data_IF_836857115850
#
_entry.id   IF_836857115850
#
_cell.length_a   1.000
_cell.length_b   1.000
_cell.length_c   1.000
_cell.angle_alpha   90.00
_cell.angle_beta   90.00
_cell.angle_gamma   90.00
#
_symmetry.space_group_name_H-M   'P 1'
#
loop_
_entity.id
_entity.type
_entity.pdbx_description
1 polymer ?
#
# COMPACT_ATOMS: atom_id res chain seq x y z
N UNK A 1 8.29 -9.75 19.47
CA UNK A 1 8.69 -8.91 19.07
C UNK A 1 7.18 -8.31 18.10
N UNK A 2 6.30 -7.61 18.40
CA UNK A 2 5.13 -7.01 17.59
C UNK A 2 5.81 -5.20 16.87
N UNK A 3 5.76 -6.53 15.35
CA UNK A 3 6.42 -5.23 14.49
C UNK A 3 5.30 -4.13 14.17
N UNK A 4 4.56 -3.49 15.06
CA UNK A 4 3.20 -2.31 14.78
C UNK A 4 3.69 -1.42 13.74
N UNK A 5 4.22 -1.48 12.44
CA UNK A 5 4.48 -0.22 11.64
C UNK A 5 2.88 -0.15 10.70
N UNK A 6 2.50 0.71 12.36
CA UNK A 6 0.65 1.39 11.52
C UNK A 6 1.28 2.66 10.24
N UNK A 7 1.02 2.57 9.48
CA UNK A 7 1.26 3.82 8.08
C UNK A 7 0.15 4.56 8.87
N UNK A 8 0.69 5.65 9.38
CA UNK A 8 -0.04 6.99 9.98
C UNK A 8 0.12 8.30 8.50
N UNK A 9 -1.21 8.58 8.22
CA UNK A 9 -1.39 9.45 7.19
C UNK A 9 -1.40 11.38 7.75
N UNK A 10 -0.25 11.79 7.96
CA UNK A 10 0.43 13.16 8.05
C UNK A 10 -0.62 14.37 7.92
N UNK A 11 -1.49 13.99 7.54
CA UNK A 11 -2.67 15.50 7.50
C UNK A 11 -3.47 16.28 8.61
N UNK A 12 -3.53 15.18 9.74
CA UNK A 12 -3.93 15.77 11.49
C UNK A 12 -2.65 16.27 12.02
N UNK A 13 -1.15 16.34 11.53
CA UNK A 13 -0.46 16.43 12.84
C UNK A 13 -0.37 15.04 13.82
N UNK A 14 -0.42 13.93 13.41
CA UNK A 14 -1.02 12.75 14.20
C UNK A 14 0.81 12.40 14.36
N UNK A 15 1.64 12.72 13.11
CA UNK A 15 2.98 12.14 13.44
C UNK A 15 4.00 12.86 14.65
N UNK A 16 3.35 13.80 14.89
CA UNK A 16 4.07 14.47 16.43
C UNK A 16 3.86 13.70 17.15
N UNK A 17 2.37 13.25 17.81
CA UNK A 17 1.87 12.66 18.70
C UNK A 17 2.32 11.17 18.47
N UNK A 18 2.58 11.21 17.60
CA UNK A 18 2.38 8.98 17.37
C UNK A 18 3.55 8.82 18.70
N UNK A 19 4.87 9.12 19.26
CA UNK A 19 5.79 8.75 20.00
C UNK A 19 4.66 8.70 21.51
N UNK A 20 4.06 9.84 21.96
CA UNK A 20 3.01 10.29 22.91
C UNK A 20 1.79 8.84 22.82
N UNK A 21 1.43 8.58 21.84
CA UNK A 21 0.23 7.92 21.82
C UNK A 21 1.05 5.91 22.01
N UNK A 22 1.99 5.84 21.49
CA UNK A 22 2.94 4.61 21.28
C UNK A 22 3.37 4.35 23.31
N UNK A 23 3.51 5.17 23.55
CA UNK A 23 4.44 5.09 25.15
C UNK A 23 2.88 5.18 25.99
N UNK A 24 1.98 5.95 25.78
CA UNK A 24 1.13 6.55 27.23
C UNK A 24 -0.30 5.68 26.57
N UNK A 25 -0.88 5.87 25.84
CA UNK A 25 -2.26 5.35 25.06
C UNK A 25 -2.58 3.81 24.12
N UNK A 26 -1.27 3.69 23.85
CA UNK A 26 -1.76 2.06 22.70
C UNK A 26 -2.25 1.14 23.76
N UNK A 27 -1.93 0.57 25.34
CA UNK A 27 -2.51 -0.15 26.10
C UNK A 27 -3.76 -0.04 26.27
N UNK A 28 -4.14 1.36 26.74
CA UNK A 28 -4.93 2.26 26.46
C UNK A 28 -6.32 2.27 25.48
N UNK A 29 -6.13 1.99 24.23
CA UNK A 29 -6.52 1.99 23.16
C UNK A 29 -7.97 1.06 23.24
N UNK A 30 -9.48 1.48 23.32
CA UNK A 30 -10.59 0.46 23.78
C UNK A 30 -10.28 -0.72 22.42
N UNK A 31 -9.66 -0.53 21.00
CA UNK A 31 -9.46 -1.34 19.87
C UNK A 31 -8.65 -2.37 20.61
N UNK A 32 -7.94 -2.31 21.31
CA UNK A 32 -7.34 -3.62 22.42
C UNK A 32 -8.24 -4.40 22.71
N UNK A 33 -9.27 -4.11 23.17
CA UNK A 33 -10.21 -5.20 23.31
C UNK A 33 -11.09 -6.32 22.68
N UNK A 34 -10.81 -5.46 21.27
CA UNK A 34 -11.39 -6.46 20.24
C UNK A 34 -9.84 -7.53 19.53
N UNK A 35 -8.76 -6.89 19.42
CA UNK A 35 -7.76 -7.61 18.95
C UNK A 35 -7.67 -8.94 19.13
N UNK A 36 -8.07 -9.35 20.32
CA UNK A 36 -8.04 -11.05 21.07
C UNK A 36 -8.59 -11.49 20.19
N UNK A 37 -9.96 -11.35 19.61
CA UNK A 37 -10.91 -11.54 19.78
C UNK A 37 -11.09 -12.06 17.85
N UNK A 38 -10.48 -11.08 17.34
CA UNK A 38 -10.79 -11.03 15.77
C UNK A 38 -9.79 -11.90 15.24
N UNK A 39 -10.00 -12.93 13.70
CA UNK A 39 -9.21 -13.69 13.36
C UNK A 39 -8.76 -13.44 11.80
N UNK A 40 -9.83 -12.59 11.76
CA UNK A 40 -9.92 -12.11 10.18
C UNK A 40 -9.80 -10.57 10.11
N UNK A 41 -9.82 -10.40 8.61
CA UNK A 41 -10.17 -8.63 8.33
C UNK A 41 -10.86 -7.68 8.69
N UNK A 42 -11.18 -7.38 9.66
CA UNK A 42 -12.06 -6.44 10.16
C UNK A 42 -12.65 -4.81 10.00
N UNK A 43 -13.35 -5.02 9.60
CA UNK A 43 -13.93 -3.43 9.56
C UNK A 43 -14.73 -2.85 10.89
N UNK A 44 -14.17 -1.81 11.56
CA UNK A 44 -14.98 -1.37 12.67
C UNK A 44 -15.67 -0.20 12.97
N UNK A 45 -16.26 0.54 13.85
CA UNK A 45 -16.65 2.10 14.66
C UNK A 45 -16.12 1.91 15.62
N UNK A 46 -15.71 3.21 16.07
CA UNK A 46 -15.34 3.23 17.50
C UNK A 46 -16.54 3.06 18.30
N UNK A 47 -17.78 3.72 17.89
CA UNK A 47 -19.44 3.44 18.64
C UNK A 47 -20.19 2.09 18.67
N UNK A 48 -19.79 1.62 17.28
CA UNK A 48 -20.17 0.12 17.52
C UNK A 48 -18.99 -1.16 18.32
N UNK A 49 -17.76 -0.39 18.82
CA UNK A 49 -17.35 -1.12 19.98
C UNK A 49 -17.60 -0.68 21.45
N UNK A 50 -17.55 0.52 21.41
CA UNK A 50 -18.03 1.07 22.72
C UNK A 50 -18.82 2.23 22.80
N UNK A 51 -20.21 2.21 23.50
CA UNK A 51 -21.13 3.53 23.66
C UNK A 51 -20.22 4.35 24.24
N UNK A 52 -21.04 5.70 23.45
CA UNK A 52 -20.28 7.12 23.50
C UNK A 52 -20.30 7.65 25.23
N UNK A 53 -21.22 7.36 25.93
CA UNK A 53 -21.62 7.21 26.90
C UNK A 53 -19.70 6.94 28.11
N UNK A 54 -19.69 5.74 27.60
CA UNK A 54 -18.56 4.59 27.95
C UNK A 54 -16.95 5.68 27.47
N UNK A 55 -17.30 5.72 26.48
CA UNK A 55 -15.93 5.91 25.50
C UNK A 55 -15.64 7.26 25.87
N UNK A 56 -16.59 8.12 25.91
CA UNK A 56 -15.93 9.29 26.91
C UNK A 56 -15.55 9.68 27.64
N UNK A 57 -15.53 8.91 28.82
CA UNK A 57 -15.13 8.39 29.84
C UNK A 57 -13.60 8.22 30.54
N UNK A 58 -12.97 7.38 29.27
CA UNK A 58 -12.00 6.11 29.04
C UNK A 58 -10.67 7.59 28.98
N UNK A 59 -9.67 6.61 29.79
CA UNK A 59 -8.60 7.81 29.38
C UNK A 59 -8.15 8.63 28.15
N UNK A 60 -7.99 6.81 27.33
CA UNK A 60 -7.94 7.39 26.01
C UNK A 60 -8.55 8.49 25.19
N UNK A 61 -10.10 8.69 25.46
CA UNK A 61 -10.89 9.73 24.94
C UNK A 61 -10.40 11.08 25.36
N UNK A 62 -10.39 10.72 26.59
CA UNK A 62 -10.33 12.09 27.60
C UNK A 62 -8.95 13.17 27.06
N UNK A 63 -7.74 12.30 27.07
CA UNK A 63 -6.35 12.77 27.15
C UNK A 63 -5.92 12.85 25.30
N UNK A 64 -6.43 11.78 24.64
CA UNK A 64 -5.66 11.83 23.04
C UNK A 64 -6.30 12.26 22.53
N UNK A 65 -7.94 11.79 22.21
CA UNK A 65 -8.57 12.14 20.80
C UNK A 65 -9.27 13.95 21.20
N UNK A 66 -9.87 13.62 22.29
CA UNK A 66 -10.33 15.04 22.79
C UNK A 66 -10.12 15.90 22.62
N UNK A 67 -8.55 16.14 22.98
CA UNK A 67 -7.51 17.46 22.86
C UNK A 67 -7.28 17.71 21.42
N UNK A 68 -6.97 16.32 20.16
CA UNK A 68 -7.07 16.59 18.95
C UNK A 68 -8.23 16.95 18.33
N UNK A 69 -9.38 17.15 18.64
CA UNK A 69 -10.58 17.47 18.04
C UNK A 69 -11.29 16.58 17.13
N UNK A 70 -10.80 14.81 17.85
CA UNK A 70 -11.10 14.13 16.70
C UNK A 70 -11.48 12.62 17.39
N UNK A 71 -13.28 13.45 18.08
CA UNK A 71 -13.68 12.04 18.70
C UNK A 71 -14.22 10.85 18.17
N UNK A 72 -14.61 10.74 16.68
CA UNK A 72 -14.77 9.76 16.32
C UNK A 72 -13.99 8.90 15.45
N UNK A 73 -13.47 7.61 15.40
CA UNK A 73 -12.94 6.93 14.47
C UNK A 73 -13.49 5.32 13.96
N UNK A 74 -13.39 5.21 12.89
CA UNK A 74 -13.32 3.73 11.86
C UNK A 74 -12.43 3.26 11.50
N UNK A 75 -12.50 2.68 11.21
CA UNK A 75 -10.72 2.07 10.34
C UNK A 75 -10.66 0.48 10.06
N UNK A 76 -9.64 -0.49 9.43
CA UNK A 76 -9.44 -1.81 9.26
C UNK A 76 -9.18 -2.74 9.96
N UNK A 77 -8.80 -3.65 10.48
CA UNK A 77 -7.81 -4.31 11.39
C UNK A 77 -7.66 -5.10 10.16
N UNK A 78 -6.38 -5.33 9.69
CA UNK A 78 -5.85 -6.00 8.79
C UNK A 78 -5.02 -7.15 9.29
N UNK A 79 -5.53 -8.48 8.71
CA UNK A 79 -5.23 -9.67 9.33
C UNK A 79 -4.90 -10.51 8.23
N UNK A 80 -3.73 -11.18 8.93
CA UNK A 80 -2.97 -12.68 7.97
C UNK A 80 -3.01 -13.96 8.74
N UNK A 81 -3.53 -14.66 8.14
CA UNK A 81 -2.60 -16.45 9.10
C UNK A 81 -3.07 -16.13 10.23
N UNK A 82 -4.31 -15.32 11.08
CA UNK A 82 -4.65 -14.96 12.14
C UNK A 82 -3.97 -13.96 12.62
N UNK A 83 -2.58 -13.62 12.41
CA UNK A 83 -2.11 -12.15 12.82
C UNK A 83 -2.10 -11.19 12.35
N UNK A 84 -2.10 -9.90 13.08
CA UNK A 84 -2.36 -8.57 12.81
C UNK A 84 -1.49 -7.86 11.53
N UNK A 85 -1.32 -7.90 10.94
CA UNK A 85 -0.37 -7.01 10.15
C UNK A 85 -0.20 -5.75 9.72
N UNK A 86 -1.42 -5.03 10.04
CA UNK A 86 -1.43 -3.88 9.84
C UNK A 86 -3.33 -2.96 10.64
N UNK A 87 -3.05 -1.78 10.84
CA UNK A 87 -4.46 -1.18 11.26
C UNK A 87 -4.60 0.00 10.37
N UNK A 88 -5.36 0.61 9.80
CA UNK A 88 -5.98 1.64 9.09
C UNK A 88 -7.27 2.49 9.62
N UNK A 89 -6.42 3.78 10.23
CA UNK A 89 -7.44 4.83 10.95
C UNK A 89 -7.67 5.34 10.46
N UNK A 90 -8.89 6.11 10.15
CA UNK A 90 -9.84 7.45 9.73
C UNK A 90 -10.54 7.82 11.17
N UNK A 91 -10.49 9.50 11.00
CA UNK A 91 -10.84 10.03 11.78
C UNK A 91 -11.85 11.24 11.63
N UNK A 92 -12.98 11.15 12.46
CA UNK A 92 -13.49 12.97 12.30
C UNK A 92 -13.81 13.52 13.15
N UNK A 93 -13.82 14.86 12.87
CA UNK A 93 -13.98 15.76 14.06
C UNK A 93 -15.79 16.03 14.34
N UNK A 94 -15.97 16.96 15.54
CA UNK A 94 -17.63 16.79 15.66
C UNK A 94 -18.26 17.39 14.72
N UNK A 95 -17.67 17.98 13.76
CA UNK A 95 -18.57 18.75 12.89
C UNK A 95 -19.36 17.70 11.16
N UNK A 96 -18.09 17.27 11.33
CA UNK A 96 -18.57 15.98 10.34
C UNK A 96 -19.20 14.84 10.97
N UNK A 97 -19.81 14.86 11.96
CA UNK A 97 -19.83 13.47 12.95
C UNK A 97 -19.61 12.50 12.45
N UNK A 98 -20.15 11.14 13.54
CA UNK A 98 -19.99 9.85 13.62
C UNK A 98 -19.70 9.09 12.03
N UNK A 99 -19.14 8.03 11.71
CA UNK A 99 -19.26 7.24 10.39
C UNK A 99 -20.32 6.89 10.33
N UNK A 100 -21.05 6.69 8.99
CA UNK A 100 -22.79 5.95 8.80
C UNK A 100 -21.74 4.73 7.84
N UNK A 101 -23.36 3.99 8.38
CA UNK A 101 -23.48 2.51 7.52
C UNK A 101 -22.83 2.53 6.15
N UNK A 102 -23.07 3.37 5.61
CA UNK A 102 -22.60 3.91 3.99
C UNK A 102 -20.80 3.81 4.33
N UNK A 103 -20.25 4.49 4.33
CA UNK A 103 -18.63 4.48 5.22
C UNK A 103 -18.16 3.76 5.56
N UNK A 104 -18.78 2.89 6.70
CA UNK A 104 -18.64 1.04 6.77
C UNK A 104 -18.30 0.39 5.69
N UNK A 105 -19.27 0.07 4.79
CA UNK A 105 -19.32 -0.90 3.88
C UNK A 105 -18.39 -0.78 2.98
N UNK A 106 -17.93 1.08 2.48
CA UNK A 106 -17.14 1.63 1.24
C UNK A 106 -15.74 0.80 2.23
N UNK A 107 -15.64 0.83 3.36
CA UNK A 107 -14.34 0.13 3.93
C UNK A 107 -14.49 -1.28 4.00
N UNK A 108 -15.54 -2.22 3.60
CA UNK A 108 -16.03 -3.45 3.67
C UNK A 108 -15.30 -3.96 2.64
N UNK A 109 -15.89 -3.03 1.45
CA UNK A 109 -15.37 -3.71 0.18
C UNK A 109 -14.41 -3.91 -0.18
N UNK A 110 -13.34 -2.39 0.17
CA UNK A 110 -12.08 -1.94 0.30
C UNK A 110 -10.73 -3.13 1.24
N UNK A 111 -11.51 -3.99 2.19
CA UNK A 111 -10.43 -3.85 3.68
C UNK A 111 -10.03 -5.28 2.85
N UNK A 112 -10.02 -6.50 1.93
CA UNK A 112 -9.58 -7.26 1.51
C UNK A 112 -8.09 -7.15 0.52
N UNK A 113 -8.62 -6.53 -0.31
CA UNK A 113 -7.54 -5.56 -0.99
C UNK A 113 -6.58 -4.54 -0.39
N UNK A 114 -6.82 -3.83 0.75
CA UNK A 114 -6.17 -3.47 1.47
C UNK A 114 -4.98 -4.51 2.46
N UNK A 115 -5.90 -5.35 2.87
CA UNK A 115 -4.75 -6.61 3.76
C UNK A 115 -3.44 -7.51 2.88
N UNK A 116 -4.15 -7.18 1.20
CA UNK A 116 -3.74 -7.98 0.42
C UNK A 116 -2.04 -7.21 0.14
N UNK A 117 -2.89 -5.96 -0.39
CA UNK A 117 -1.60 -4.80 -0.23
C UNK A 117 -0.42 -4.34 0.71
N UNK A 118 -1.18 -4.38 2.08
CA UNK A 118 -0.19 -4.38 3.27
C UNK A 118 0.74 -5.91 3.66
N UNK A 119 0.46 -6.82 3.07
CA UNK A 119 0.95 -8.51 3.20
C UNK A 119 1.94 -8.04 2.54
N UNK A 120 1.71 -7.75 1.08
CA UNK A 120 2.45 -7.75 0.03
C UNK A 120 3.68 -6.48 0.89
N UNK A 121 3.29 -5.40 0.82
CA UNK A 121 4.41 -4.28 1.04
C UNK A 121 5.57 -4.62 2.14
N UNK A 122 4.88 -5.18 3.30
CA UNK A 122 5.36 -5.75 4.32
C UNK A 122 6.59 -7.10 4.30
N UNK A 123 6.04 -8.15 3.69
CA UNK A 123 7.07 -9.29 3.25
C UNK A 123 7.94 -9.05 2.28
N UNK A 124 7.52 -7.77 1.23
CA UNK A 124 8.39 -7.09 0.20
C UNK A 124 8.51 -5.75 0.74
N UNK A 125 9.93 -5.94 2.38
CA UNK A 125 10.74 -4.80 2.29
C UNK A 125 12.01 -4.96 1.09
N UNK A 126 11.31 -5.90 0.16
CA UNK A 126 11.90 -6.27 -1.57
C UNK A 126 11.32 -5.38 -2.76
N UNK A 127 9.92 -4.44 -2.66
CA UNK A 127 9.22 -4.14 -3.48
C UNK A 127 9.83 -3.92 -5.09
N UNK A 128 11.41 -2.64 -4.20
CA UNK A 128 11.82 -2.61 -5.43
C UNK A 128 13.00 -2.96 -5.48
N UNK A 129 13.82 -4.17 -4.34
CA UNK A 129 14.61 -5.56 -4.33
C UNK A 129 14.58 -7.06 -5.13
N UNK A 130 12.87 -6.73 -5.35
CA UNK A 130 12.14 -7.86 -5.98
C UNK A 130 11.94 -7.59 -7.76
N UNK A 131 11.24 -6.56 -7.89
CA UNK A 131 11.26 -5.72 -8.75
C UNK A 131 12.81 -6.42 -9.46
N UNK A 132 13.85 -5.58 -9.12
CA UNK A 132 15.15 -5.72 -9.80
C UNK A 132 15.34 -7.42 -9.84
N UNK A 133 15.21 -8.01 -9.17
CA UNK A 133 15.51 -9.38 -9.19
C UNK A 133 14.74 -10.27 -10.16
N UNK A 134 13.63 -9.83 -10.07
CA UNK A 134 12.58 -10.60 -11.34
C UNK A 134 13.23 -9.90 -12.82
N UNK A 135 13.17 -8.52 -12.60
CA UNK A 135 13.17 -8.21 -14.09
C UNK A 135 14.92 -8.65 -14.27
N UNK A 136 16.36 -8.88 -13.42
CA UNK A 136 17.22 -9.72 -13.75
C UNK A 136 17.00 -11.02 -13.74
N UNK A 137 16.54 -11.59 -13.64
CA UNK A 137 15.86 -13.15 -13.58
C UNK A 137 15.05 -12.74 -15.69
N UNK A 138 14.08 -12.29 -15.27
CA UNK A 138 13.50 -11.77 -17.05
C UNK A 138 14.65 -11.64 -18.10
N UNK A 139 15.43 -10.58 -17.82
CA UNK A 139 16.49 -10.25 -18.90
C UNK A 139 17.30 -11.48 -19.26
N UNK A 140 18.04 -12.16 -18.16
CA UNK A 140 18.45 -13.68 -18.15
C UNK A 140 17.88 -14.95 -18.92
N UNK A 141 16.56 -14.77 -18.40
CA UNK A 141 15.62 -16.42 -19.13
C UNK A 141 15.40 -16.02 -20.67
N UNK A 142 15.42 -14.52 -21.10
CA UNK A 142 15.27 -14.29 -22.35
C UNK A 142 16.94 -13.50 -23.43
N UNK A 143 17.88 -13.91 -22.24
CA UNK A 143 19.21 -13.81 -23.48
C UNK A 143 18.72 -11.97 -23.44
N UNK A 144 18.55 -11.11 -23.04
CA UNK A 144 18.47 -9.80 -23.46
C UNK A 144 19.86 -8.73 -23.07
N UNK A 145 20.04 -8.21 -24.11
CA UNK A 145 21.96 -7.21 -23.93
C UNK A 145 21.16 -6.45 -23.16
N UNK A 146 22.42 -5.46 -22.49
CA UNK A 146 22.50 -4.35 -21.81
C UNK A 146 21.70 -3.00 -22.32
N UNK A 147 22.07 -2.91 -23.36
CA UNK A 147 21.51 -2.17 -24.11
C UNK A 147 19.82 -2.47 -24.88
N UNK A 148 19.46 -3.67 -24.64
CA UNK A 148 17.67 -3.82 -24.76
C UNK A 148 17.27 -3.88 -23.06
N UNK A 149 18.07 -4.32 -22.13
CA UNK A 149 17.59 -3.74 -20.76
C UNK A 149 17.41 -2.14 -20.72
N UNK A 150 18.48 -1.72 -21.52
CA UNK A 150 18.25 0.00 -21.11
C UNK A 150 17.07 0.44 -21.81
N UNK A 151 16.88 0.14 -23.18
CA UNK A 151 15.35 0.11 -23.68
C UNK A 151 13.71 0.07 -23.03
N UNK A 152 14.40 -1.29 -22.32
CA UNK A 152 12.95 -1.51 -21.28
C UNK A 152 12.11 -0.69 -20.26
N UNK A 153 13.59 -0.43 -19.68
CA UNK A 153 13.34 0.44 -18.74
C UNK A 153 13.01 1.85 -19.28
N UNK A 154 13.15 2.17 -20.27
CA UNK A 154 12.76 3.35 -20.66
C UNK A 154 11.05 3.31 -21.08
N UNK A 155 11.39 2.53 -21.76
CA UNK A 155 9.72 2.25 -22.03
C UNK A 155 8.84 2.06 -21.07
N UNK A 156 9.28 1.79 -19.94
CA UNK A 156 8.42 1.18 -19.30
C UNK A 156 8.33 2.57 -18.24
N UNK A 157 9.08 3.98 -18.31
CA UNK A 157 8.90 5.16 -17.33
C UNK A 157 7.61 6.03 -18.69
N UNK A 158 7.09 5.16 -20.27
CA UNK A 158 6.22 5.78 -21.16
C UNK A 158 7.33 6.37 -22.37
N UNK A 159 8.72 6.82 -22.34
CA UNK A 159 9.30 7.61 -23.06
C UNK A 159 9.33 7.13 -24.46
N UNK A 160 8.97 7.83 -25.50
CA UNK A 160 8.73 7.33 -27.07
C UNK A 160 10.42 6.65 -27.65
N UNK A 161 9.72 6.19 -29.18
CA UNK A 161 11.43 5.65 -29.41
C UNK A 161 12.08 6.92 -29.86
N UNK A 162 11.38 8.67 -30.13
CA UNK A 162 12.52 9.36 -30.22
C UNK A 162 12.97 9.99 -28.88
N UNK A 163 12.40 10.13 -27.69
CA UNK A 163 13.13 10.04 -26.43
C UNK A 163 14.08 9.15 -26.16
N UNK A 164 13.77 7.76 -26.34
CA UNK A 164 15.10 7.17 -26.19
C UNK A 164 16.19 7.29 -27.19
N UNK A 165 16.38 7.73 -28.35
CA UNK A 165 17.12 7.73 -29.44
C UNK A 165 17.94 8.93 -28.59
N UNK A 166 17.42 10.21 -28.26
CA UNK A 166 17.90 11.37 -27.78
C UNK A 166 18.63 10.94 -26.33
N UNK A 167 17.92 10.19 -25.55
CA UNK A 167 18.30 9.70 -24.05
C UNK A 167 19.82 8.72 -24.19
N UNK A 168 19.76 7.41 -24.90
CA UNK A 168 20.48 6.93 -25.06
C UNK A 168 21.88 7.48 -26.21
N UNK A 169 22.06 8.52 -26.94
CA UNK A 169 22.30 9.47 -27.88
C UNK A 169 22.57 8.19 -29.25
N UNK A 170 21.53 7.20 -29.68
CA UNK A 170 21.57 6.58 -30.79
C UNK A 170 21.09 6.96 -31.63
N UNK A 171 20.90 6.43 -32.90
CA UNK A 171 19.55 6.70 -33.93
C UNK A 171 18.52 6.48 -33.77
N UNK A 172 17.04 7.17 -34.11
CA UNK A 172 16.00 6.32 -33.82
C UNK A 172 15.92 5.21 -34.65
N UNK A 173 16.65 4.75 -35.61
CA UNK A 173 16.45 3.21 -36.04
C UNK A 173 17.12 1.90 -35.55
N UNK A 174 18.22 2.74 -34.63
CA UNK A 174 18.82 1.73 -33.70
C UNK A 174 18.24 1.21 -32.83
N UNK A 175 16.96 2.49 -32.36
CA UNK A 175 16.22 2.21 -31.22
C UNK A 175 14.97 1.50 -31.33
N UNK A 176 14.55 1.54 -32.58
CA UNK A 176 13.64 0.71 -33.70
C UNK A 176 13.82 -1.47 -33.78
N UNK A 177 15.41 -0.77 -33.94
CA UNK A 177 16.35 -2.45 -33.91
C UNK A 177 15.70 -2.95 -32.84
N UNK A 178 16.41 -2.13 -31.50
CA UNK A 178 15.84 -2.88 -30.14
C UNK A 178 14.79 -3.15 -29.45
N UNK A 179 14.16 -2.93 -29.93
CA UNK A 179 12.77 -2.62 -29.95
C UNK A 179 11.73 -3.80 -30.52
N UNK A 180 12.77 -3.98 -31.96
CA UNK A 180 12.17 -5.21 -32.72
C UNK A 180 12.55 -6.92 -31.54
N UNK A 181 13.65 -6.26 -31.69
CA UNK A 181 14.23 -7.75 -30.93
C UNK A 181 13.84 -7.92 -29.62
N UNK A 182 13.51 -7.25 -28.58
CA UNK A 182 12.65 -6.98 -27.52
C UNK A 182 11.37 -7.77 -27.58
N UNK A 183 11.14 -7.44 -28.67
CA UNK A 183 9.51 -7.68 -28.75
C UNK A 183 9.62 -9.55 -29.61
N UNK A 184 10.43 -9.51 -30.92
CA UNK A 184 11.03 -10.78 -30.92
C UNK A 184 11.29 -12.13 -29.64
N UNK A 185 11.97 -11.90 -28.76
CA UNK A 185 12.71 -12.92 -27.76
C UNK A 185 11.64 -12.33 -26.71
N UNK A 186 10.75 -11.43 -26.48
CA UNK A 186 9.80 -11.73 -25.74
C UNK A 186 8.30 -12.23 -26.17
N UNK A 187 7.90 -12.63 -27.38
CA UNK A 187 7.16 -13.27 -28.18
C UNK A 187 5.76 -12.48 -28.51
N UNK A 188 6.24 -10.92 -28.03
CA UNK A 188 5.27 -9.78 -28.19
C UNK A 188 5.08 -9.12 -29.05
N UNK A 189 3.97 -8.82 -29.76
CA UNK A 189 4.06 -7.86 -31.34
C UNK A 189 3.59 -6.22 -30.91
N UNK A 190 3.48 -5.64 -29.51
CA UNK A 190 3.25 -4.60 -29.19
C UNK A 190 3.80 -3.84 -28.13
N UNK A 191 3.75 -2.33 -28.04
CA UNK A 191 4.22 -1.92 -26.39
C UNK A 191 3.26 -1.77 -25.31
N UNK A 192 2.16 -2.22 -26.07
CA UNK A 192 0.76 -2.68 -25.17
C UNK A 192 0.82 -4.39 -24.46
N UNK A 193 1.30 -4.76 -25.42
CA UNK A 193 1.75 -6.59 -25.44
C UNK A 193 2.95 -6.74 -24.14
N UNK A 194 4.36 -5.93 -24.61
CA UNK A 194 5.21 -6.25 -23.76
C UNK A 194 5.22 -6.00 -22.15
N UNK A 195 4.53 -4.18 -22.22
CA UNK A 195 3.93 -3.95 -20.64
C UNK A 195 3.62 -4.87 -19.77
N UNK A 196 2.37 -5.54 -20.82
CA UNK A 196 1.50 -6.39 -19.92
C UNK A 196 2.19 -7.62 -19.53
N UNK A 197 3.42 -7.97 -20.37
CA UNK A 197 3.76 -9.42 -20.07
C UNK A 197 5.03 -8.96 -19.17
N UNK A 198 4.98 -7.72 -19.11
CA UNK A 198 6.45 -7.36 -17.67
C UNK A 198 5.55 -7.26 -16.50
N UNK A 199 4.62 -6.57 -16.92
CA UNK A 199 3.58 -7.17 -15.17
C UNK A 199 3.32 -8.03 -14.62
N UNK A 200 2.35 -9.06 -15.66
CA UNK A 200 2.20 -10.13 -14.91
C UNK A 200 3.35 -10.77 -14.29
N UNK A 201 4.58 -10.96 -15.30
CA UNK A 201 5.44 -11.80 -14.87
C UNK A 201 6.76 -11.09 -13.45
N UNK A 202 6.45 -10.26 -13.11
CA UNK A 202 6.78 -9.69 -12.22
C UNK A 202 5.69 -9.34 -10.92
N UNK A 203 4.56 -9.75 -11.18
CA UNK A 203 3.17 -9.78 -10.03
C UNK A 203 2.48 -8.52 -9.65
N UNK A 204 2.56 -7.86 -10.61
CA UNK A 204 1.65 -7.15 -10.66
C UNK A 204 0.26 -7.59 -10.56
N UNK A 205 -0.22 -8.54 -10.57
CA UNK A 205 -1.43 -9.14 -10.56
C UNK A 205 -1.25 -10.28 -10.01
#
# INVERSE_FOLDING_TARGET
>A
MVLTRGIFTQKIGLDQKKKEYIEHFYEKDYLRYVYDIITETTVYRDTDIMEEEVRTKTEFYRHFLMPLKIPYGAGILLMRDKKLIGIINLFRNKELGDFKDKDIYILDVLKKHLANITYNLLHDGIGVKNLESKLEKLYDDYHLSDREKEVIRLLRQGKSNLDISDEMMISLSTVKKHVYNIYSKLNVKTRTQLLAHLAQRLGWF
#
